data_IF_438178076580
#
_entry.id   IF_438178076580
#
_cell.length_a   1.000
_cell.length_b   1.000
_cell.length_c   1.000
_cell.angle_alpha   90.00
_cell.angle_beta   90.00
_cell.angle_gamma   90.00
#
_symmetry.space_group_name_H-M   'P 1'
#
loop_
_entity.id
_entity.type
_entity.pdbx_description
1 polymer ?
#
# COMPACT_ATOMS: atom_id res chain seq x y z
N UNK A 1 8.12 -5.01 5.88
CA UNK A 1 7.86 -5.33 4.70
C UNK A 1 6.09 -4.71 4.26
N UNK A 2 6.02 -4.14 3.55
CA UNK A 2 4.60 -4.13 2.97
C UNK A 2 4.12 -4.70 1.91
N UNK A 3 3.06 -4.70 1.32
CA UNK A 3 2.15 -5.28 0.34
C UNK A 3 1.35 -3.83 0.14
N UNK A 4 1.06 -3.53 -0.91
CA UNK A 4 -0.26 -2.48 -1.51
C UNK A 4 -0.61 -2.55 -2.14
N UNK A 5 -1.58 -2.87 -2.34
CA UNK A 5 -2.70 -3.56 -3.65
C UNK A 5 -3.78 -1.91 -4.08
N UNK A 6 -3.60 -1.40 -4.97
CA UNK A 6 -4.50 -0.67 -5.14
C UNK A 6 -5.01 -0.63 -6.62
N UNK A 7 -6.89 -0.86 -6.74
CA UNK A 7 -7.55 -0.49 -7.88
C UNK A 7 -7.94 0.29 -8.46
N UNK A 8 -7.87 0.97 -9.44
CA UNK A 8 -8.07 3.10 -9.35
C UNK A 8 -8.77 3.20 -10.69
N UNK A 9 -9.73 3.65 -10.55
CA UNK A 9 -11.01 3.44 -11.80
C UNK A 9 -10.59 2.60 -12.82
N UNK A 10 -10.72 0.96 -12.08
CA UNK A 10 -11.35 0.16 -12.79
C UNK A 10 -12.10 -0.90 -12.73
N UNK A 11 -12.98 -0.27 -11.24
CA UNK A 11 -14.52 -0.35 -10.78
C UNK A 11 -15.51 0.09 -10.80
N UNK A 12 -15.92 -0.19 -11.79
CA UNK A 12 -17.71 1.14 -11.80
C UNK A 12 -18.08 1.45 -10.36
N UNK A 13 -18.31 2.79 -10.59
CA UNK A 13 -19.17 3.03 -9.24
C UNK A 13 -17.54 3.17 -8.19
N UNK A 14 -16.51 2.55 -8.16
CA UNK A 14 -15.62 2.51 -7.11
C UNK A 14 -14.18 3.49 -7.82
N UNK A 15 -13.58 4.59 -7.22
CA UNK A 15 -12.90 5.28 -8.04
C UNK A 15 -11.28 4.89 -7.31
N UNK A 16 -11.17 4.46 -6.30
CA UNK A 16 -10.52 3.65 -5.37
C UNK A 16 -10.69 2.73 -4.84
N UNK A 17 -10.00 1.38 -4.98
CA UNK A 17 -10.33 0.25 -3.82
C UNK A 17 -8.69 -0.01 -3.33
N UNK A 18 -8.68 0.06 -1.97
CA UNK A 18 -7.21 -0.39 -1.43
C UNK A 18 -6.90 -1.38 -0.64
N UNK A 19 -6.18 -2.57 -0.67
CA UNK A 19 -5.67 -3.42 0.48
C UNK A 19 -4.19 -3.30 0.67
N UNK A 20 -3.93 -3.17 2.45
CA UNK A 20 -2.64 -3.13 2.32
C UNK A 20 -2.27 -3.92 3.43
N UNK A 21 -1.04 -4.95 3.26
CA UNK A 21 -0.69 -5.12 5.36
C UNK A 21 0.49 -4.53 5.28
N UNK A 22 0.22 -4.14 6.56
CA UNK A 22 2.32 -3.38 6.67
C UNK A 22 2.51 -4.64 7.47
N UNK A 23 4.15 -4.89 7.06
CA UNK A 23 5.19 -5.81 7.75
C UNK A 23 6.03 -5.32 8.71
N UNK A 24 6.18 -5.21 9.52
CA UNK A 24 7.31 -4.70 10.78
C UNK A 24 8.12 -5.70 11.89
N UNK A 25 8.58 -4.86 12.57
CA UNK A 25 8.88 -5.64 13.56
C UNK A 25 7.65 -5.51 14.87
N UNK A 26 7.76 -6.59 15.48
CA UNK A 26 6.04 -6.98 16.29
C UNK A 26 6.13 -6.22 17.44
N UNK A 27 7.59 -5.86 17.99
CA UNK A 27 7.58 -4.98 19.03
C UNK A 27 7.39 -3.53 18.56
N UNK A 28 7.33 -2.85 17.65
CA UNK A 28 7.15 -1.62 17.21
C UNK A 28 5.85 -0.81 17.41
N UNK A 29 5.77 -0.13 18.76
CA UNK A 29 4.71 -0.03 18.71
C UNK A 29 3.78 1.32 17.89
N UNK A 30 2.64 1.24 17.60
CA UNK A 30 1.54 1.83 16.52
C UNK A 30 0.16 1.67 17.45
N UNK A 31 -0.46 3.00 16.87
CA UNK A 31 -1.98 2.97 17.12
C UNK A 31 -2.96 2.60 15.83
N UNK A 32 -4.08 2.06 15.98
CA UNK A 32 -4.64 1.86 15.01
C UNK A 32 -5.46 3.02 14.22
N UNK A 33 -5.85 2.62 13.24
CA UNK A 33 -6.95 4.08 11.98
C UNK A 33 -7.89 4.89 12.83
N UNK A 34 -7.30 6.17 13.08
CA UNK A 34 -7.89 7.27 13.57
C UNK A 34 -8.15 8.44 12.81
N UNK A 35 -9.25 9.29 13.23
CA UNK A 35 -9.14 10.81 12.91
C UNK A 35 -8.24 11.50 13.52
N UNK A 36 -7.53 12.52 12.73
CA UNK A 36 -6.17 13.13 13.14
C UNK A 36 -6.32 14.52 13.03
N UNK A 37 -5.86 16.05 13.32
CA UNK A 37 -5.45 16.77 13.03
C UNK A 37 -4.02 17.00 11.90
N UNK A 38 -4.36 17.62 10.49
CA UNK A 38 -3.28 17.30 9.45
C UNK A 38 -3.02 19.04 9.51
N UNK A 39 -2.37 19.51 9.07
CA UNK A 39 -1.41 20.60 8.58
C UNK A 39 -2.91 21.67 7.91
N UNK A 40 -3.40 21.17 6.84
CA UNK A 40 -4.19 21.15 5.57
C UNK A 40 -5.80 20.79 6.05
N UNK A 41 -6.16 20.06 7.12
CA UNK A 41 -7.59 19.29 7.02
C UNK A 41 -7.26 18.27 8.08
N UNK A 42 -8.47 17.47 7.99
CA UNK A 42 -8.42 16.13 9.01
C UNK A 42 -8.29 14.65 8.13
N UNK A 43 -7.28 14.03 8.61
CA UNK A 43 -6.85 12.81 7.97
C UNK A 43 -7.06 11.72 9.07
N UNK A 44 -7.72 10.62 8.28
CA UNK A 44 -7.57 9.21 8.89
C UNK A 44 -6.71 8.11 8.43
N UNK A 45 -5.90 7.97 9.36
CA UNK A 45 -4.41 6.70 9.57
C UNK A 45 -4.00 6.84 10.99
N UNK A 46 -3.89 5.27 10.63
CA UNK A 46 -2.65 4.78 12.08
C UNK A 46 -1.51 5.92 12.45
N UNK A 47 -0.82 5.48 13.67
CA UNK A 47 0.46 6.36 13.95
C UNK A 47 1.06 5.53 14.35
N UNK A 48 2.68 5.29 13.65
CA UNK A 48 3.79 5.08 14.44
C UNK A 48 4.11 6.26 15.82
N UNK A 49 4.59 5.17 17.09
CA UNK A 49 4.42 5.63 18.20
C UNK A 49 6.10 5.78 17.82
N UNK A 50 6.96 5.13 17.11
CA UNK A 50 8.40 4.88 17.63
C UNK A 50 8.98 6.42 16.66
N UNK A 51 8.60 6.66 15.50
CA UNK A 51 8.71 7.99 15.05
C UNK A 51 7.41 9.06 14.92
N UNK A 52 6.43 8.90 15.22
CA UNK A 52 5.81 9.97 15.33
C UNK A 52 4.50 10.48 14.27
N UNK A 53 4.79 9.28 13.25
CA UNK A 53 4.46 9.50 11.52
C UNK A 53 3.28 8.56 11.47
N UNK A 54 3.33 8.34 10.23
CA UNK A 54 2.28 6.83 9.64
C UNK A 54 2.73 6.45 8.30
N UNK A 55 2.38 5.60 7.74
CA UNK A 55 2.95 4.54 6.82
C UNK A 55 1.63 4.67 5.88
N UNK A 56 0.44 4.93 5.84
CA UNK A 56 -0.62 5.51 5.15
C UNK A 56 -1.67 5.84 5.62
N UNK A 57 -2.57 6.76 4.89
CA UNK A 57 -3.52 7.50 5.05
C UNK A 57 -4.61 7.83 4.21
N UNK A 58 -5.64 8.49 4.56
CA UNK A 58 -6.76 9.41 3.57
C UNK A 58 -6.84 10.83 4.51
N UNK A 59 -6.83 11.79 3.38
CA UNK A 59 -7.33 13.29 4.12
C UNK A 59 -9.13 13.07 3.53
N UNK A 60 -9.58 14.35 3.84
CA UNK A 60 -10.25 14.73 3.45
C UNK A 60 -11.26 15.41 2.50
N UNK A 61 -10.13 15.75 1.42
CA UNK A 61 -9.81 15.84 0.45
C UNK A 61 -10.26 14.77 -0.80
N UNK A 62 -10.22 13.30 -0.60
CA UNK A 62 -10.08 12.06 -0.57
C UNK A 62 -8.32 11.41 -1.37
N UNK A 63 -7.52 12.59 -0.77
CA UNK A 63 -6.48 11.82 -1.43
C UNK A 63 -6.00 10.68 0.11
N UNK A 64 -5.51 9.80 -0.95
CA UNK A 64 -5.15 8.65 -0.35
C UNK A 64 -3.30 8.67 -0.64
N UNK A 65 -2.86 8.06 0.32
CA UNK A 65 -1.34 8.09 0.53
C UNK A 65 -0.58 6.99 1.12
N UNK A 66 0.01 5.99 0.20
CA UNK A 66 0.74 4.53 1.06
C UNK A 66 2.00 4.48 1.06
N UNK A 67 2.63 3.90 1.32
CA UNK A 67 4.33 3.77 1.96
C UNK A 67 4.47 2.28 1.85
N UNK A 68 5.32 2.31 0.81
CA UNK A 68 6.59 0.52 0.99
C UNK A 68 7.72 0.99 1.46
N UNK A 69 8.43 0.50 2.12
CA UNK A 69 10.02 0.78 2.37
C UNK A 69 10.38 0.02 1.12
N UNK A 70 11.45 0.15 0.26
CA UNK A 70 12.16 -0.37 -0.57
C UNK A 70 13.68 -0.80 -0.65
N UNK A 71 13.77 -1.60 -0.90
CA UNK A 71 15.57 -2.37 -0.55
C UNK A 71 15.89 -1.66 -1.32
N UNK A 72 17.35 -1.48 -1.04
CA UNK A 72 18.65 -0.74 -1.78
C UNK A 72 18.72 -2.11 -2.61
N UNK A 73 19.30 -1.65 -4.30
CA UNK A 73 19.83 -2.28 -4.73
C UNK A 73 20.80 -3.68 -5.00
N UNK A 74 21.90 -3.24 -4.01
CA UNK A 74 23.21 -3.34 -3.69
C UNK A 74 23.46 -3.10 -2.32
N UNK A 75 23.32 -3.67 -1.39
CA UNK A 75 24.48 -4.03 0.31
C UNK A 75 25.38 -5.05 0.23
N UNK A 76 26.34 -5.20 0.21
CA UNK A 76 27.31 -6.38 0.12
C UNK A 76 26.34 -7.10 2.19
N UNK A 77 26.10 -5.80 2.69
CA UNK A 77 25.79 -7.11 4.31
C UNK A 77 24.79 -6.97 5.05
N UNK A 78 23.42 -7.07 3.80
CA UNK A 78 22.20 -7.04 4.45
C UNK A 78 21.62 -8.23 3.89
N UNK A 79 21.05 -9.04 4.80
CA UNK A 79 20.40 -10.41 4.46
C UNK A 79 19.37 -10.51 3.39
N UNK A 80 19.92 -10.80 2.22
CA UNK A 80 19.11 -11.18 1.25
C UNK A 80 17.67 -11.54 1.31
N UNK A 81 17.37 -12.23 1.92
CA UNK A 81 16.12 -13.00 2.82
C UNK A 81 15.59 -12.61 4.02
N UNK A 82 15.86 -11.33 4.46
CA UNK A 82 15.90 -10.74 6.02
C UNK A 82 14.99 -9.49 5.71
N UNK A 83 14.32 -8.53 6.59
CA UNK A 83 13.90 -7.74 6.41
C UNK A 83 13.88 -6.18 6.15
N UNK A 84 13.63 -5.28 5.41
CA UNK A 84 14.17 -4.09 5.01
C UNK A 84 14.64 -3.19 6.28
N UNK A 85 15.86 -2.84 6.84
CA UNK A 85 16.15 -2.29 8.11
C UNK A 85 16.71 -0.85 7.34
N UNK A 86 16.29 -0.06 8.01
CA UNK A 86 16.55 1.02 8.08
C UNK A 86 18.18 1.77 8.39
N UNK A 87 19.00 2.30 7.40
CA UNK A 87 20.01 3.13 8.14
C UNK A 87 20.07 4.18 8.93
N UNK A 88 20.54 4.28 10.45
CA UNK A 88 20.63 5.20 11.13
C UNK A 88 21.17 6.95 10.44
N UNK A 89 20.08 8.09 11.28
CA UNK A 89 20.18 9.18 10.61
C UNK A 89 20.34 9.70 9.64
N UNK A 90 18.92 8.87 9.05
CA UNK A 90 18.02 9.65 8.14
C UNK A 90 16.83 9.95 8.69
N UNK A 91 16.01 11.14 7.76
CA UNK A 91 14.80 11.30 8.12
C UNK A 91 13.98 10.23 8.22
N UNK A 92 12.97 9.96 9.14
CA UNK A 92 11.29 9.46 9.08
C UNK A 92 11.01 9.21 7.78
N UNK A 93 10.81 8.54 6.89
CA UNK A 93 10.09 8.24 5.80
C UNK A 93 8.23 8.67 6.31
N UNK A 94 7.94 8.33 7.02
CA UNK A 94 6.40 8.85 7.92
C UNK A 94 5.96 10.10 7.87
N UNK A 95 7.12 10.93 7.79
CA UNK A 95 6.93 12.57 7.46
C UNK A 95 6.59 13.19 6.20
N UNK A 96 7.34 11.96 5.05
CA UNK A 96 6.94 12.40 3.79
C UNK A 96 5.29 11.81 3.29
N UNK A 97 5.02 10.62 4.16
CA UNK A 97 3.49 10.14 4.07
C UNK A 97 2.30 11.62 4.66
N UNK A 98 2.98 11.91 6.18
CA UNK A 98 2.10 12.95 6.10
C UNK A 98 2.21 14.43 6.08
N UNK A 99 3.31 14.77 4.91
CA UNK A 99 3.15 15.87 3.95
C UNK A 99 2.48 15.72 3.25
N UNK A 100 2.34 14.39 2.28
CA UNK A 100 1.88 14.13 1.58
C UNK A 100 -0.06 14.25 1.46
N UNK A 101 -0.07 14.16 2.84
CA UNK A 101 -1.62 14.38 2.96
C UNK A 101 -2.15 15.03 3.54
N UNK A 102 -1.12 16.57 3.28
CA UNK A 102 -1.55 17.67 3.18
C UNK A 102 -1.95 18.26 2.14
N UNK A 103 -1.73 17.54 1.01
CA UNK A 103 -2.29 18.07 -0.76
C UNK A 103 -3.71 17.81 -0.67
N UNK A 104 -4.11 18.98 -1.29
CA UNK A 104 -5.27 19.15 -2.00
C UNK A 104 -5.63 18.05 -3.18
N UNK A 105 -4.96 17.08 -3.77
CA UNK A 105 -4.98 16.09 -4.95
C UNK A 105 -3.60 14.97 -5.47
N UNK A 106 -4.05 13.88 -5.92
CA UNK A 106 -2.96 13.18 -5.95
C UNK A 106 -1.97 13.75 -6.49
N UNK A 107 -1.99 14.81 -7.23
CA UNK A 107 -0.73 15.83 -8.40
C UNK A 107 -0.23 16.70 -7.91
N UNK A 108 -0.73 17.43 -6.93
CA UNK A 108 -0.26 18.25 -6.02
C UNK A 108 0.70 17.47 -4.89
N UNK A 109 0.36 16.52 -4.30
CA UNK A 109 1.17 15.16 -3.81
C UNK A 109 2.19 14.79 -4.40
N UNK A 110 2.24 14.57 -5.58
CA UNK A 110 3.25 14.22 -6.40
C UNK A 110 4.44 15.50 -6.74
N UNK A 111 4.29 16.64 -6.91
CA UNK A 111 4.65 17.87 -7.03
C UNK A 111 5.67 17.86 -5.90
N UNK A 112 4.82 18.16 -4.65
CA UNK A 112 5.71 18.06 -3.76
C UNK A 112 6.91 17.04 -3.03
N UNK A 113 6.06 16.09 -3.19
CA UNK A 113 7.29 14.55 -3.51
C UNK A 113 8.50 14.75 -4.48
N UNK A 114 8.15 15.44 -5.24
CA UNK A 114 9.47 15.61 -6.72
C UNK A 114 10.47 16.69 -5.87
N UNK A 115 10.33 17.15 -5.03
CA UNK A 115 10.52 18.16 -4.47
C UNK A 115 11.91 18.04 -2.92
N UNK A 116 11.68 16.77 -2.83
CA UNK A 116 12.38 15.67 -2.09
C UNK A 116 13.66 16.51 -1.73
N UNK A 117 14.41 16.64 -0.64
CA UNK A 117 16.14 16.30 -0.46
C UNK A 117 16.40 15.12 -0.85
N UNK A 118 17.88 15.13 -2.15
CA UNK A 118 18.89 14.00 -2.55
C UNK A 118 19.48 13.49 -1.26
N UNK A 119 19.30 12.19 -0.87
CA UNK A 119 20.05 11.23 0.25
C UNK A 119 19.61 11.25 1.13
N UNK A 120 18.38 11.93 1.79
CA UNK A 120 17.66 12.80 3.17
C UNK A 120 16.70 11.43 3.75
N UNK A 121 16.31 10.36 2.52
CA UNK A 121 15.86 9.32 3.44
C UNK A 121 16.26 8.48 2.80
N UNK A 122 16.29 6.97 3.91
CA UNK A 122 15.44 5.81 3.21
C UNK A 122 14.71 5.56 2.03
N UNK A 123 14.99 4.57 1.12
CA UNK A 123 14.40 4.43 -0.12
C UNK A 123 13.30 3.63 0.40
N UNK A 124 12.11 4.45 -0.74
CA UNK A 124 10.99 3.81 -0.32
C UNK A 124 10.40 4.34 -2.07
N UNK A 125 9.02 2.99 -1.96
CA UNK A 125 7.86 3.45 -2.57
C UNK A 125 6.73 4.06 -1.98
N UNK A 126 6.25 5.24 -2.50
CA UNK A 126 5.00 6.40 -2.11
C UNK A 126 4.24 6.05 -3.18
N UNK A 127 2.84 5.70 -3.09
CA UNK A 127 1.72 5.81 -3.92
C UNK A 127 0.71 7.22 -3.31
N UNK A 128 0.86 7.68 -3.98
CA UNK A 128 -1.04 8.84 -3.96
C UNK A 128 -1.62 8.48 -5.08
N UNK A 129 -2.83 8.44 -4.58
CA UNK A 129 -4.26 8.45 -5.21
C UNK A 129 -5.32 9.39 -4.89
N UNK A 130 -5.94 9.90 -5.68
CA UNK A 130 -7.47 10.53 -5.58
C UNK A 130 -8.34 9.73 -6.73
N UNK A 131 -9.67 10.12 -6.59
CA UNK A 131 -10.60 9.90 -7.74
C UNK A 131 -10.17 10.00 -8.86
N UNK A 132 -9.26 10.53 -9.52
CA UNK A 132 -8.82 10.76 -10.78
C UNK A 132 -7.65 10.55 -11.28
N UNK A 133 -6.35 11.06 -10.29
CA UNK A 133 -5.30 10.31 -10.69
C UNK A 133 -4.38 9.38 -9.46
N UNK A 134 -3.54 8.51 -10.02
CA UNK A 134 -2.68 7.87 -9.39
C UNK A 134 -1.13 7.71 -9.76
N UNK A 135 -0.21 8.50 -8.36
CA UNK A 135 1.09 8.24 -9.12
C UNK A 135 1.50 7.70 -7.96
N UNK A 136 3.08 7.11 -8.63
CA UNK A 136 3.84 6.37 -7.75
C UNK A 136 5.23 7.32 -7.79
N UNK A 137 5.72 7.64 -6.18
CA UNK A 137 6.94 8.02 -5.80
C UNK A 137 7.81 6.82 -6.17
N UNK A 138 9.19 7.08 -6.47
CA UNK A 138 10.77 6.09 -6.00
C UNK A 138 11.79 6.92 -5.75
N UNK A 139 11.93 6.64 -4.67
CA UNK A 139 12.95 7.36 -4.04
C UNK A 139 13.95 6.38 -3.63
N UNK A 140 14.94 6.40 -4.42
CA UNK A 140 16.10 5.93 -3.96
C UNK A 140 17.15 6.71 -3.48
N UNK A 141 17.98 7.89 -4.08
CA UNK A 141 19.12 8.92 -3.84
C UNK A 141 17.53 9.97 -3.49
N UNK A 142 16.60 10.13 -5.12
CA UNK A 142 16.11 11.26 -5.64
C UNK A 142 14.91 10.72 -5.69
N UNK A 143 13.77 11.37 -6.12
CA UNK A 143 12.53 11.00 -6.23
C UNK A 143 12.66 11.05 -7.78
N UNK A 144 12.16 10.25 -8.17
CA UNK A 144 11.41 9.47 -9.55
C UNK A 144 9.83 9.58 -9.30
N UNK A 145 8.99 10.60 -10.27
CA UNK A 145 7.40 10.62 -10.15
C UNK A 145 6.94 9.65 -11.49
N UNK A 146 6.53 8.65 -10.83
CA UNK A 146 5.71 7.71 -12.09
C UNK A 146 4.01 7.92 -12.63
N UNK A 147 3.05 8.28 -13.70
CA UNK A 147 1.89 8.56 -13.08
C UNK A 147 1.07 6.98 -14.14
N UNK A 148 0.51 6.97 -12.77
CA UNK A 148 -0.40 5.32 -12.57
C UNK A 148 -1.33 5.25 -13.78
N UNK A 149 -1.82 4.33 -15.18
CA UNK A 149 -3.13 4.75 -15.85
C UNK A 149 -3.95 3.99 -14.64
N UNK A 150 -5.30 3.86 -14.73
CA UNK A 150 -6.29 2.67 -14.58
C UNK A 150 -5.92 1.82 -14.20
N UNK A 151 -6.16 1.42 -13.40
CA UNK A 151 -5.75 -0.50 -13.24
C UNK A 151 -5.48 -0.56 -11.82
N UNK A 152 -4.97 -2.17 -11.67
CA UNK A 152 -4.26 -2.61 -10.73
C UNK A 152 -2.99 -2.27 -10.76
N UNK A 153 -2.53 -2.06 -9.60
CA UNK A 153 -1.50 -1.94 -9.31
C UNK A 153 -1.06 -2.14 -7.73
N UNK A 154 0.13 -3.09 -7.72
CA UNK A 154 0.73 -3.91 -6.71
C UNK A 154 1.55 -3.31 -6.16
N UNK A 155 2.32 -2.82 -5.12
CA UNK A 155 3.49 -2.15 -4.65
C UNK A 155 4.14 -2.97 -3.71
N UNK A 156 5.38 -3.18 -3.25
CA UNK A 156 6.12 -4.02 -2.69
C UNK A 156 7.28 -3.22 -2.18
N UNK A 157 8.11 -4.09 -1.46
CA UNK A 157 9.23 -3.69 -1.11
C UNK A 157 10.95 -3.79 -2.34
N UNK A 158 10.32 -3.74 -3.12
CA UNK A 158 11.03 -4.14 -4.69
C UNK A 158 10.52 -3.36 -6.11
N UNK A 159 11.38 -2.81 -6.85
CA UNK A 159 10.58 -2.34 -7.80
C UNK A 159 11.04 -3.16 -9.18
N UNK A 160 9.39 -3.91 -9.09
CA UNK A 160 9.53 -4.61 -10.10
C UNK A 160 9.32 -4.52 -11.29
N UNK A 161 9.23 -3.21 -11.87
CA UNK A 161 9.07 -2.13 -12.92
C UNK A 161 9.59 -2.74 -14.34
N UNK A 162 11.17 -2.68 -14.09
CA UNK A 162 11.99 -3.97 -15.30
C UNK A 162 11.70 -5.03 -15.18
N UNK A 163 10.59 -5.67 -14.53
CA UNK A 163 10.15 -7.36 -14.59
C UNK A 163 8.74 -7.07 -15.68
N UNK A 164 7.91 -6.29 -15.42
CA UNK A 164 7.00 -5.83 -16.17
C UNK A 164 7.21 -6.00 -17.36
N UNK A 165 7.73 -5.47 -18.05
CA UNK A 165 7.90 -5.30 -19.27
C UNK A 165 8.81 -6.00 -20.34
N UNK A 166 9.07 -7.39 -19.27
CA UNK A 166 9.85 -8.73 -19.97
C UNK A 166 8.37 -9.34 -20.62
N UNK A 167 7.80 -9.68 -21.63
CA UNK A 167 7.14 -10.41 -22.53
C UNK A 167 7.24 -11.71 -21.96
N UNK A 168 6.14 -13.01 -22.22
CA UNK A 168 6.64 -14.22 -21.44
C UNK A 168 6.66 -14.37 -23.03
N UNK A 169 8.13 -15.03 -22.69
CA UNK A 169 8.47 -15.51 -24.45
C UNK A 169 9.56 -15.17 -24.77
N UNK A 170 10.80 -14.24 -24.71
CA UNK A 170 11.82 -14.16 -24.90
C UNK A 170 12.80 -15.08 -24.24
N UNK A 171 13.33 -16.36 -24.45
CA UNK A 171 14.08 -17.50 -24.11
C UNK A 171 15.55 -16.73 -24.20
N UNK A 172 16.16 -16.05 -23.13
CA UNK A 172 17.22 -15.50 -22.77
C UNK A 172 17.80 -16.93 -21.98
N UNK A 173 18.42 -17.42 -22.68
CA UNK A 173 19.27 -18.75 -22.52
C UNK A 173 19.90 -18.67 -20.76
N UNK A 174 19.00 -19.80 -19.74
CA UNK A 174 19.46 -20.56 -18.62
C UNK A 174 19.93 -19.94 -17.67
N UNK A 175 19.49 -18.08 -17.23
CA UNK A 175 19.39 -17.70 -16.13
C UNK A 175 17.87 -17.77 -15.83
N UNK A 176 17.49 -19.09 -15.54
CA UNK A 176 16.55 -19.55 -15.28
C UNK A 176 16.21 -18.90 -14.09
N UNK A 177 14.81 -17.61 -14.08
CA UNK A 177 13.58 -17.26 -13.09
C UNK A 177 13.79 -17.14 -11.43
N UNK A 178 15.22 -17.29 -11.07
CA UNK A 178 15.24 -17.13 -9.50
C UNK A 178 14.94 -15.89 -9.35
N UNK A 179 13.49 -15.30 -9.58
CA UNK A 179 13.32 -14.30 -9.70
C UNK A 179 13.17 -13.92 -7.81
N UNK A 180 13.78 -12.58 -7.14
CA UNK A 180 13.50 -12.48 -5.94
C UNK A 180 11.97 -12.96 -5.27
N UNK A 181 11.91 -13.75 -4.72
CA UNK A 181 11.16 -13.82 -3.57
C UNK A 181 10.08 -12.82 -3.68
N UNK A 182 10.17 -11.98 -3.53
CA UNK A 182 9.02 -10.28 -3.48
C UNK A 182 8.59 -9.63 -4.78
N UNK A 183 9.44 -10.18 -6.07
CA UNK A 183 9.08 -10.08 -7.22
C UNK A 183 7.73 -11.11 -7.73
N UNK A 184 8.33 -12.44 -7.63
CA UNK A 184 7.42 -13.49 -7.27
C UNK A 184 5.42 -13.33 -6.37
N UNK A 185 5.86 -12.67 -5.75
CA UNK A 185 4.88 -12.29 -4.85
C UNK A 185 4.03 -11.32 -5.65
N UNK A 186 4.86 -10.47 -6.21
CA UNK A 186 4.33 -9.01 -6.67
C UNK A 186 3.23 -9.71 -7.79
N UNK A 187 4.02 -10.57 -8.75
CA UNK A 187 3.39 -11.08 -9.88
C UNK A 187 2.20 -11.77 -9.43
N UNK A 188 2.10 -12.51 -8.46
CA UNK A 188 0.66 -13.21 -7.62
C UNK A 188 -0.14 -12.86 -7.50
N UNK A 189 0.18 -11.95 -6.94
CA UNK A 189 -0.76 -11.13 -5.97
C UNK A 189 -1.54 -10.27 -7.24
N UNK A 190 -0.76 -9.56 -7.94
CA UNK A 190 -1.44 -8.98 -9.36
C UNK A 190 -2.25 -9.86 -10.05
N UNK A 191 -2.08 -11.28 -10.33
CA UNK A 191 -2.52 -11.71 -11.15
C UNK A 191 -4.33 -12.42 -10.24
N UNK A 192 -4.01 -12.50 -9.19
CA UNK A 192 -5.20 -12.95 -7.93
C UNK A 192 -5.96 -11.72 -8.28
N UNK A 193 -5.30 -10.40 -7.89
CA UNK A 193 -6.50 -9.17 -7.86
C UNK A 193 -7.47 -8.98 -9.32
N UNK A 194 -6.15 -9.69 -10.54
CA UNK A 194 -7.13 -9.34 -11.95
C UNK A 194 -8.39 -10.48 -11.67
N UNK A 195 -8.20 -11.70 -11.59
CA UNK A 195 -8.87 -12.78 -11.25
C UNK A 195 -10.44 -11.70 -10.54
N UNK A 196 -9.59 -12.04 -9.37
CA UNK A 196 -11.29 -11.37 -8.48
C UNK A 196 -12.00 -10.50 -8.97
N UNK A 197 -11.16 -9.22 -9.64
CA UNK A 197 -11.84 -8.09 -10.04
C UNK A 197 -12.60 -8.19 -10.94
N UNK A 198 -12.65 -9.61 -12.11
CA UNK A 198 -13.31 -9.73 -13.18
C UNK A 198 -14.77 -10.66 -12.50
N UNK A 199 -14.66 -10.92 -11.53
CA UNK A 199 -15.58 -11.61 -10.84
C UNK A 199 -16.85 -10.86 -10.33
N UNK A 200 -17.70 -10.63 -10.66
CA UNK A 200 -19.10 -9.84 -10.73
C UNK A 200 -19.80 -10.21 -9.46
N UNK A 201 -19.65 -11.25 -9.24
CA UNK A 201 -20.58 -12.64 -8.00
C UNK A 201 -20.06 -12.50 -6.55
N UNK A 202 -18.87 -12.14 -6.76
CA UNK A 202 -17.79 -11.93 -5.18
C UNK A 202 -17.92 -10.67 -4.88
N UNK A 203 -17.95 -10.71 -3.41
CA UNK A 203 -17.79 -8.99 -2.41
C UNK A 203 -15.96 -9.25 -3.02
N UNK A 204 -15.96 -8.22 -3.52
CA UNK A 204 -14.20 -8.04 -3.71
C UNK A 204 -13.41 -7.39 -2.75
N UNK A 205 -14.20 -6.66 -1.23
CA UNK A 205 -13.38 -6.45 -0.54
C UNK A 205 -13.10 -8.02 0.47
N UNK A 206 -14.21 -8.94 0.66
CA UNK A 206 -13.85 -10.40 0.81
C UNK A 206 -12.62 -11.03 0.37
N UNK A 207 -12.41 -10.74 -1.25
CA UNK A 207 -11.41 -11.27 -2.15
C UNK A 207 -10.10 -10.97 -2.03
N UNK A 208 -10.30 -9.42 -1.36
CA UNK A 208 -9.22 -8.68 -1.01
C UNK A 208 -8.39 -9.29 0.20
N UNK A 209 -9.17 -9.10 0.84
CA UNK A 209 -9.11 -10.22 2.19
C UNK A 209 -8.32 -10.94 2.41
N UNK A 210 -9.02 -12.22 1.54
CA UNK A 210 -8.64 -13.34 1.30
C UNK A 210 -7.22 -13.47 1.23
N UNK A 211 -6.81 -12.34 -0.20
CA UNK A 211 -5.64 -11.93 -0.35
C UNK A 211 -4.53 -11.81 0.72
N UNK A 212 -5.06 -10.77 1.49
CA UNK A 212 -4.17 -9.87 2.15
C UNK A 212 -3.97 -11.41 3.44
N UNK A 213 -4.43 -12.50 3.85
CA UNK A 213 -4.43 -13.51 4.70
C UNK A 213 -3.66 -14.90 4.16
N UNK A 214 -2.97 -14.51 2.93
CA UNK A 214 -2.22 -15.46 2.50
C UNK A 214 -1.09 -16.05 2.53
N UNK A 215 -0.72 -17.62 2.97
CA UNK A 215 0.33 -18.33 3.22
C UNK A 215 1.01 -18.96 2.05
N UNK A 216 2.26 -18.96 1.53
CA UNK A 216 2.45 -19.63 0.58
C UNK A 216 3.48 -20.63 1.61
N UNK A 217 3.26 -21.99 1.08
CA UNK A 217 3.42 -23.11 1.70
C UNK A 217 2.62 -24.01 2.73
N UNK A 218 1.27 -23.50 3.07
CA UNK A 218 0.59 -23.69 4.01
C UNK A 218 0.38 -23.30 4.98
N UNK A 219 -0.33 -22.79 6.05
CA UNK A 219 -0.41 -22.62 7.61
C UNK A 219 0.00 -23.74 8.33
N UNK A 220 0.96 -23.93 9.39
CA UNK A 220 1.30 -24.74 10.22
C UNK A 220 2.10 -25.91 9.94
N UNK A 221 2.48 -25.82 8.67
CA UNK A 221 3.85 -26.68 8.88
C UNK A 221 4.96 -26.11 9.40
N UNK A 222 5.12 -26.21 10.73
CA UNK A 222 6.55 -26.79 11.58
C UNK A 222 7.09 -27.88 10.64
N UNK A 223 7.53 -27.50 9.55
CA UNK A 223 8.63 -29.06 8.83
C UNK A 223 9.70 -28.02 9.31
N UNK A 224 10.32 -28.71 11.13
CA UNK A 224 11.73 -29.11 11.28
C UNK A 224 12.39 -29.54 9.94
N UNK A 225 12.99 -28.85 9.58
CA UNK A 225 14.27 -29.39 8.44
C UNK A 225 14.30 -28.76 7.29
N UNK A 226 13.62 -27.70 6.47
CA UNK A 226 14.07 -27.39 5.26
C UNK A 226 13.13 -26.39 4.68
N UNK A 227 12.68 -25.39 5.28
CA UNK A 227 11.60 -24.08 4.78
C UNK A 227 13.34 -22.85 4.33
N UNK A 228 13.43 -22.52 3.94
CA UNK A 228 14.71 -21.70 3.47
C UNK A 228 13.65 -20.24 3.78
N UNK A 229 14.19 -19.11 4.57
CA UNK A 229 13.81 -18.08 5.21
C UNK A 229 12.67 -17.00 3.98
N UNK A 230 13.68 -17.47 2.48
CA UNK A 230 12.91 -16.73 1.50
C UNK A 230 11.69 -17.10 1.14
N UNK A 231 10.96 -17.93 1.72
CA UNK A 231 9.44 -18.71 1.73
C UNK A 231 8.27 -17.38 2.56
N UNK A 232 9.22 -17.63 3.92
CA UNK A 232 7.89 -16.20 4.39
C UNK A 232 7.76 -14.67 3.92
N UNK A 233 8.61 -14.56 3.15
CA UNK A 233 8.58 -13.25 2.36
C UNK A 233 7.98 -13.75 0.95
N UNK A 234 7.19 -14.47 0.72
CA UNK A 234 6.75 -14.80 -0.78
C UNK A 234 4.92 -14.39 -0.18
N UNK A 235 4.88 -14.43 1.13
CA UNK A 235 3.78 -14.56 1.44
C UNK A 235 3.07 -13.38 1.52
N UNK A 236 1.74 -13.07 1.66
CA UNK A 236 1.06 -11.45 1.44
C UNK A 236 0.41 -11.12 3.28
N UNK A 237 0.47 -12.15 3.63
CA UNK A 237 0.56 -12.03 5.22
C UNK A 237 1.79 -12.90 5.87
N UNK A 238 3.22 -12.25 6.40
CA UNK A 238 4.54 -12.53 6.54
C UNK A 238 4.12 -12.72 8.36
N UNK A 239 4.91 -14.21 8.55
CA UNK A 239 5.61 -14.84 10.04
C UNK A 239 6.90 -15.23 9.66
N UNK A 240 8.04 -14.27 10.48
CA UNK A 240 8.97 -14.47 9.98
C UNK A 240 9.86 -14.53 11.45
N UNK A 241 9.43 -15.43 12.54
CA UNK A 241 9.87 -15.88 13.21
C UNK A 241 9.26 -15.07 14.61
N UNK A 242 9.52 -14.62 15.42
CA UNK A 242 8.72 -14.31 16.97
C UNK A 242 9.32 -12.56 16.55
N UNK A 243 10.05 -12.40 15.85
CA UNK A 243 10.68 -10.68 16.00
C UNK A 243 9.85 -10.38 14.76
N UNK A 244 9.36 -10.42 13.74
CA UNK A 244 8.61 -9.63 12.47
C UNK A 244 7.38 -10.57 12.07
N UNK A 245 7.05 -9.56 11.02
CA UNK A 245 5.63 -10.56 10.48
C UNK A 245 4.30 -9.02 9.91
N UNK A 246 3.43 -9.51 9.36
CA UNK A 246 2.26 -8.50 9.27
C UNK A 246 1.46 -8.21 10.91
N UNK A 247 1.54 -7.04 11.02
CA UNK A 247 1.29 -5.81 11.99
C UNK A 247 0.15 -5.97 12.29
N UNK A 248 -0.45 -5.30 10.94
CA UNK A 248 -2.10 -4.82 11.01
C UNK A 248 -2.35 -5.12 9.12
N UNK A 249 -3.70 -5.07 9.14
CA UNK A 249 -4.32 -5.35 7.72
C UNK A 249 -5.18 -4.07 7.48
N UNK A 250 -5.51 -3.33 6.26
CA UNK A 250 -5.86 -2.39 5.95
C UNK A 250 -6.79 -2.56 4.83
N UNK A 251 -7.84 -2.34 4.53
CA UNK A 251 -9.07 -2.69 3.55
C UNK A 251 -10.11 -0.86 3.42
N UNK A 252 -9.67 -0.05 1.82
CA UNK A 252 -10.51 0.76 1.72
C UNK A 252 -11.24 1.07 0.65
N UNK A 253 -12.32 1.36 0.35
CA UNK A 253 -12.96 1.77 -0.66
C UNK A 253 -13.50 2.69 -0.61
N UNK A 254 -13.96 4.08 -1.69
CA UNK A 254 -13.94 4.64 -2.00
C UNK A 254 -14.84 4.65 -3.16
N UNK A 255 -16.38 4.95 -2.56
CA UNK A 255 -17.16 4.86 -3.90
C UNK A 255 -17.62 6.35 -4.44
N UNK A 256 -18.29 6.48 -5.32
CA UNK A 256 -18.64 7.68 -6.06
C UNK A 256 -20.28 7.99 -5.14
N UNK A 257 -20.92 7.24 -4.44
CA UNK A 257 -21.57 7.55 -3.76
C UNK A 257 -21.10 7.19 -1.83
N UNK A 258 -20.69 7.85 -1.19
CA UNK A 258 -19.96 8.32 -0.28
C UNK A 258 -20.35 7.11 0.86
N UNK A 259 -21.49 7.11 1.05
CA UNK A 259 -22.23 6.55 2.33
C UNK A 259 -21.79 4.61 1.96
N UNK A 260 -21.54 4.72 0.61
CA UNK A 260 -21.04 3.41 0.43
C UNK A 260 -19.85 2.61 0.32
N UNK A 261 -18.98 3.63 0.83
CA UNK A 261 -17.49 3.74 0.85
C UNK A 261 -17.39 2.79 2.29
N UNK A 262 -16.51 1.84 2.27
CA UNK A 262 -15.78 0.99 3.45
C UNK A 262 -15.07 1.58 4.15
N UNK A 263 -14.12 0.64 4.85
CA UNK A 263 -12.88 0.76 5.91
C UNK A 263 -13.46 -0.46 6.50
N UNK A 264 -12.36 -1.87 6.67
CA UNK A 264 -11.86 -2.63 7.41
C UNK A 264 -10.67 -2.58 7.73
N UNK A 265 -10.33 -2.92 9.00
CA UNK A 265 -8.78 -2.91 9.60
C UNK A 265 -8.95 -4.50 10.73
N UNK A 266 -7.41 -4.80 10.71
CA UNK A 266 -7.24 -5.71 11.99
C UNK A 266 -5.79 -4.86 12.42
N UNK A 267 -6.28 -5.36 13.46
CA UNK A 267 -4.70 -4.89 14.71
C UNK A 267 -4.20 -6.70 14.83
N UNK A 268 -2.95 -6.63 14.15
CA UNK A 268 -2.46 -7.95 13.81
C UNK A 268 -2.51 -8.67 12.62
N UNK A 269 -1.70 -9.62 12.15
CA UNK A 269 -2.03 -10.59 11.39
C UNK A 269 -3.10 -10.64 10.69
N UNK A 270 -3.56 -10.48 9.80
CA UNK A 270 -5.45 -10.54 8.90
C UNK A 270 -5.51 -12.29 9.31
N UNK A 271 -4.65 -12.93 8.99
CA UNK A 271 -4.98 -14.41 9.17
C UNK A 271 -5.47 -15.46 10.74
N UNK A 272 -4.81 -14.13 11.68
CA UNK A 272 -5.10 -14.95 12.85
C UNK A 272 -6.62 -13.79 13.61
N UNK A 273 -6.53 -12.64 13.10
CA UNK A 273 -7.12 -11.97 13.29
C UNK A 273 -8.57 -11.53 12.83
N UNK A 274 -9.93 -11.21 12.62
CA UNK A 274 -10.92 -10.98 12.26
C UNK A 274 -10.87 -9.51 11.56
N UNK A 275 -10.99 -8.81 10.71
CA UNK A 275 -11.21 -7.43 10.31
C UNK A 275 -12.67 -7.02 10.74
N UNK A 276 -12.08 -5.82 11.55
CA UNK A 276 -13.56 -5.10 12.21
C UNK A 276 -13.89 -4.18 10.95
N UNK A 277 -14.93 -3.44 10.91
CA UNK A 277 -15.59 -2.62 10.16
C UNK A 277 -15.53 -1.39 11.00
N UNK A 278 -14.85 -0.32 10.45
CA UNK A 278 -14.03 0.86 10.30
C UNK A 278 -14.46 1.74 9.64
N UNK A 279 -15.76 1.77 8.93
CA UNK A 279 -16.55 2.61 7.96
C UNK A 279 -16.83 3.91 8.71
N UNK A 280 -17.43 4.12 10.03
CA UNK A 280 -17.81 4.48 10.84
C UNK A 280 -16.96 5.96 10.70
N UNK A 281 -15.41 5.54 11.09
CA UNK A 281 -14.67 6.82 10.90
C UNK A 281 -14.37 7.02 9.56
N UNK A 282 -14.28 6.44 8.37
CA UNK A 282 -14.58 6.78 7.16
C UNK A 282 -15.58 8.04 6.70
N UNK A 283 -16.58 7.79 7.20
CA UNK A 283 -18.08 8.62 7.39
C UNK A 283 -17.62 10.09 7.95
N UNK A 284 -17.18 9.85 9.57
CA UNK A 284 -17.26 11.11 10.19
C UNK A 284 -15.42 11.74 9.36
N UNK A 285 -14.85 11.33 8.93
CA UNK A 285 -13.63 12.28 8.11
C UNK A 285 -14.22 13.05 7.35
N UNK A 286 -15.65 12.33 6.59
CA UNK A 286 -16.06 13.20 5.93
C UNK A 286 -15.34 13.83 4.34
N UNK A 287 -15.63 12.57 3.88
CA UNK A 287 -14.41 13.11 2.99
C UNK A 287 -15.09 13.63 1.41
N UNK A 288 -14.77 15.34 1.06
CA UNK A 288 -15.12 15.54 0.03
C UNK A 288 -15.21 15.68 -1.05
N UNK A 289 -16.05 15.73 -2.18
CA UNK A 289 -16.12 15.85 -3.27
C UNK A 289 -15.30 16.94 -3.80
N UNK A 290 -13.95 16.56 -5.03
CA UNK A 290 -13.17 16.86 -5.25
C UNK A 290 -13.97 18.27 -6.21
N UNK A 291 -13.52 19.56 -6.84
CA UNK A 291 -13.75 20.68 -6.88
C UNK A 291 -15.05 20.45 -8.25
N UNK A 292 -14.91 19.54 -9.33
CA UNK A 292 -15.90 19.20 -10.08
C UNK A 292 -17.19 19.26 -10.01
N UNK A 293 -17.18 18.42 -8.68
CA UNK A 293 -18.83 18.05 -8.51
C UNK A 293 -19.40 19.51 -7.63
N UNK A 294 -18.70 20.45 -7.22
CA UNK A 294 -19.33 21.61 -6.46
C UNK A 294 -19.96 22.16 -7.95
N UNK A 295 -19.11 22.07 -8.85
CA UNK A 295 -19.89 22.90 -10.00
C UNK A 295 -21.13 22.69 -10.69
N UNK A 296 -21.22 20.92 -10.70
CA UNK A 296 -22.34 20.33 -11.29
C UNK A 296 -23.43 20.58 -9.75
N UNK A 297 -23.45 20.32 -9.22
CA UNK A 297 -24.59 20.56 -8.08
C UNK A 297 -24.83 22.25 -8.20
N UNK A 298 -24.16 23.34 -8.01
CA UNK A 298 -24.55 24.47 -8.46
C UNK A 298 -25.33 24.83 -9.70
N UNK A 299 -25.08 24.12 -10.81
CA UNK A 299 -25.76 24.20 -11.99
C UNK A 299 -27.26 23.54 -11.90
N UNK A 300 -27.24 22.29 -10.89
CA UNK A 300 -28.91 21.39 -10.72
C UNK A 300 -29.51 22.26 -10.08
N UNK A 301 -29.10 23.46 -9.21
CA UNK A 301 -29.87 24.05 -8.14
C UNK A 301 -30.40 25.18 -8.81
N UNK A 302 -30.31 25.69 -9.79
CA UNK A 302 -30.51 26.95 -10.60
C UNK A 302 -31.08 26.74 -11.53
N UNK A 303 -31.63 25.69 -11.91
CA UNK A 303 -32.84 24.93 -12.96
C UNK A 303 -33.68 24.88 -12.44
#
# INVERSE_FOLDING_TARGET
MCTLIVLHRCIPGRPLVVAANRDEFLARPAEGPAIREGRSGRILAPRDLAAGGTWLGLNDRGVFVGLTNLRPAIQDDVDPDGPVVAKPGLRSRGEVVMAALDAGSAVEAAEALGELEIGAYNAFQLLVADEREARLTVYRERPEIITLPPGVHVVGNVDDRNDRDRCPGQDLGQKKATGEPRVRKLSRVRERVEKIRLQADRDLFEGLAGICREHVGGVGTQAVGSSSAATHFESTCVHAGEAYGTRSSLLLELAEDRERSRLWGTDGPPCERPYEDLSPLLWALDVRSGPAAEAEHETRTKR
#
